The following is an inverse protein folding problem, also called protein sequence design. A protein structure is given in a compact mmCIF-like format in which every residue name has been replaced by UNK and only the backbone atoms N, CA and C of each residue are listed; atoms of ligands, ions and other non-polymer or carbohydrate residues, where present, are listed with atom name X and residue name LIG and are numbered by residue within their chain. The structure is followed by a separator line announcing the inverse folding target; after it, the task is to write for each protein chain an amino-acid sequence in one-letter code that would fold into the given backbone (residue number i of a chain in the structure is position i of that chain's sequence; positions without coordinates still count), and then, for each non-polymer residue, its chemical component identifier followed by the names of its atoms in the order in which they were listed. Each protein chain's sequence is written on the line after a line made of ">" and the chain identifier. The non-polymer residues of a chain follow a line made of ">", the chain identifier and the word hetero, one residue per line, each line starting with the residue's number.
data_IF_155818577357
#
_entry.id   IF_155818577357
#
_cell.length_a   1.000
_cell.length_b   1.000
_cell.length_c   1.000
_cell.angle_alpha   90.00
_cell.angle_beta   90.00
_cell.angle_gamma   90.00
#
_symmetry.space_group_name_H-M   'P 1'
#
loop_
_entity.id
_entity.type
_entity.pdbx_description
1 polymer ?
#
# COMPACT_ATOMS: atom_id res chain seq x y z
N UNK A 1 8.18 10.23 -14.62
CA UNK A 1 7.21 10.40 -14.98
C UNK A 1 5.88 10.65 -14.64
N UNK A 2 5.27 11.26 -15.85
CA UNK A 2 3.77 11.62 -14.75
C UNK A 2 2.42 10.54 -15.02
N UNK A 3 1.89 10.62 -13.82
CA UNK A 3 0.73 9.41 -13.99
C UNK A 3 -0.11 9.93 -14.50
N UNK A 4 -0.72 9.12 -15.40
CA UNK A 4 -2.14 9.03 -16.15
C UNK A 4 -3.59 9.87 -14.66
N UNK A 5 -4.31 10.18 -15.22
CA UNK A 5 -5.35 10.46 -14.58
C UNK A 5 -6.18 9.42 -13.92
N UNK A 6 -6.32 8.31 -14.38
CA UNK A 6 -6.60 7.16 -13.85
C UNK A 6 -5.74 6.75 -12.66
N UNK A 7 -4.61 6.56 -13.18
CA UNK A 7 -3.40 6.47 -11.88
C UNK A 7 -3.67 7.38 -10.90
N UNK A 8 -3.33 8.43 -11.08
CA UNK A 8 -3.78 9.94 -9.68
C UNK A 8 -5.05 9.34 -8.99
N UNK A 9 -6.20 9.37 -9.79
CA UNK A 9 -7.47 8.93 -8.95
C UNK A 9 -7.27 8.03 -7.88
N UNK A 10 -6.69 6.71 -8.66
CA UNK A 10 -6.46 5.53 -7.78
C UNK A 10 -5.50 5.76 -6.58
N UNK A 11 -4.68 6.77 -6.67
CA UNK A 11 -3.35 7.29 -5.48
C UNK A 11 -4.64 7.70 -4.40
N UNK A 12 -5.29 8.40 -4.78
CA UNK A 12 -5.96 9.20 -4.14
C UNK A 12 -7.11 8.84 -3.13
N UNK A 13 -7.37 7.37 -3.93
CA UNK A 13 -8.35 6.33 -2.79
C UNK A 13 -7.18 5.92 -2.20
N UNK A 14 -6.02 5.38 -2.61
CA UNK A 14 -5.22 5.08 -1.79
C UNK A 14 -4.84 5.46 -0.95
N UNK A 15 -4.40 7.22 -1.05
CA UNK A 15 -3.95 7.79 0.45
C UNK A 15 -5.42 7.91 1.11
N UNK A 16 -6.47 8.27 0.57
CA UNK A 16 -7.92 8.32 2.21
C UNK A 16 -8.03 6.61 3.34
N UNK A 17 -7.88 5.60 1.84
CA UNK A 17 -7.63 4.74 2.44
C UNK A 17 -6.68 4.41 3.42
N UNK A 18 -5.14 4.29 3.70
CA UNK A 18 -4.00 4.90 4.65
C UNK A 18 -4.32 5.89 5.57
N UNK A 19 -4.81 6.64 5.35
CA UNK A 19 -5.58 7.88 6.34
C UNK A 19 -6.71 7.42 7.12
N UNK A 20 -7.56 6.49 6.75
CA UNK A 20 -8.23 5.70 7.72
C UNK A 20 -7.68 5.15 8.53
N UNK A 21 -6.53 4.13 8.05
CA UNK A 21 -5.37 3.34 8.65
C UNK A 21 -4.95 4.16 10.13
N UNK A 22 -4.45 5.24 10.03
CA UNK A 22 -4.24 6.27 10.89
C UNK A 22 -5.14 6.73 12.05
N UNK A 23 -6.14 7.25 11.67
CA UNK A 23 -7.59 7.53 12.17
C UNK A 23 -7.94 6.24 12.98
N UNK A 24 -7.95 5.02 12.63
CA UNK A 24 -8.14 3.64 13.24
C UNK A 24 -7.14 3.44 14.41
N UNK A 25 -5.71 4.69 14.74
CA UNK A 25 -5.18 4.07 15.63
C UNK A 25 -3.89 3.15 15.25
N UNK A 26 -4.23 2.66 14.39
CA UNK A 26 -3.08 2.20 13.95
C UNK A 26 -2.49 0.42 14.41
N UNK A 27 -1.81 0.27 14.91
CA UNK A 27 -1.18 -0.51 15.96
C UNK A 27 -1.01 -1.99 14.86
N UNK A 28 -0.72 -3.52 15.09
CA UNK A 28 -0.10 -3.96 14.90
C UNK A 28 -1.06 -4.47 13.42
N UNK A 29 -2.36 -4.34 13.68
CA UNK A 29 -3.60 -4.61 12.77
C UNK A 29 -3.41 -3.41 11.36
N UNK A 30 -2.97 -2.27 11.57
CA UNK A 30 -2.87 -0.83 10.87
C UNK A 30 -1.64 -1.30 10.11
N UNK A 31 -0.47 -1.92 10.61
CA UNK A 31 0.62 -2.43 9.94
C UNK A 31 0.49 -3.09 8.88
N UNK A 32 -0.30 -4.01 8.99
CA UNK A 32 -0.58 -5.06 8.50
C UNK A 32 -1.69 -4.35 6.88
N UNK A 33 -2.54 -3.81 7.30
CA UNK A 33 -3.51 -2.89 6.37
C UNK A 33 -2.75 -2.09 5.78
N UNK A 34 -2.05 -1.17 5.94
CA UNK A 34 -0.85 -0.58 5.73
C UNK A 34 -0.07 -0.84 4.42
N UNK A 35 0.46 -1.94 4.75
CA UNK A 35 1.61 -2.98 3.85
C UNK A 35 0.88 -3.59 2.58
N UNK A 36 -0.74 -3.84 2.87
CA UNK A 36 -1.65 -4.39 1.72
C UNK A 36 -2.03 -3.10 0.71
N UNK A 37 -2.38 -1.75 1.49
CA UNK A 37 -2.72 -0.79 1.06
C UNK A 37 -1.09 -0.17 -0.23
N UNK A 38 -0.13 -0.07 0.69
CA UNK A 38 0.79 0.23 -0.59
C UNK A 38 1.21 -0.88 -1.37
N UNK A 39 1.06 -2.13 -1.38
CA UNK A 39 1.27 -3.19 -2.11
C UNK A 39 0.09 -3.00 -3.29
N UNK A 40 -1.45 -3.06 -2.79
CA UNK A 40 -2.64 -2.57 -3.95
C UNK A 40 -2.06 -1.25 -4.68
N UNK A 41 -1.81 -0.01 -3.88
CA UNK A 41 -1.28 0.63 -4.67
C UNK A 41 -0.43 0.50 -6.18
N UNK A 42 0.70 0.30 -5.49
CA UNK A 42 2.05 -0.34 -6.35
C UNK A 42 2.14 -1.35 -7.88
N UNK A 43 0.69 -2.09 -7.38
CA UNK A 43 0.27 -2.60 -8.74
C UNK A 43 -0.55 -1.98 -9.06
N UNK A 44 -1.44 -1.20 -9.03
CA UNK A 44 -2.07 -0.19 -9.56
C UNK A 44 -0.87 0.99 -10.27
N UNK A 45 0.22 0.79 -10.08
CA UNK A 45 1.04 1.88 -10.84
C UNK A 45 2.48 0.97 -11.99
N UNK A 46 2.28 -0.54 -11.78
CA UNK A 46 2.74 -1.40 -13.01
C UNK A 46 3.81 -2.15 -11.75
N UNK A 47 3.68 -1.94 -10.85
CA UNK A 47 4.99 -2.64 -10.19
C UNK A 47 5.11 -3.66 -9.22
N UNK A 48 4.45 -4.87 -9.96
CA UNK A 48 4.07 -5.68 -9.72
C UNK A 48 5.64 -6.76 -9.36
N UNK A 49 6.62 -6.62 -10.19
CA UNK A 49 7.88 -7.30 -9.53
C UNK A 49 8.13 -7.18 -8.13
N UNK A 50 8.08 -5.48 -7.96
CA UNK A 50 8.41 -5.22 -6.64
C UNK A 50 7.89 -5.45 -5.80
N UNK A 51 6.61 -5.55 -5.87
CA UNK A 51 5.32 -6.11 -5.22
C UNK A 51 5.78 -7.47 -4.47
N UNK A 52 6.09 -8.52 -5.77
CA UNK A 52 6.53 -9.83 -5.18
C UNK A 52 7.41 -10.06 -4.51
N UNK A 53 8.79 -9.16 -4.76
CA UNK A 53 9.95 -9.26 -4.08
C UNK A 53 9.80 -9.29 -2.81
N UNK A 54 9.12 -8.03 -2.90
CA UNK A 54 8.63 -7.44 -0.99
C UNK A 54 7.76 -8.59 -0.35
N UNK A 55 6.95 -9.11 -0.83
CA UNK A 55 6.14 -10.28 -0.29
C UNK A 55 7.25 -11.27 -0.22
N UNK A 56 8.25 -11.88 -0.80
CA UNK A 56 9.13 -12.81 -0.58
C UNK A 56 9.64 -12.55 0.71
N UNK A 57 9.95 -11.18 1.41
CA UNK A 57 10.95 -11.01 2.64
C UNK A 57 9.74 -12.07 3.94
N UNK A 58 10.87 -13.08 4.13
CA UNK A 58 10.43 -13.46 5.75
C UNK A 58 11.50 -13.74 6.82
N UNK A 59 10.97 -13.65 7.74
CA UNK A 59 9.69 -13.50 7.84
C UNK A 59 9.34 -12.21 8.16
N UNK A 60 7.88 -11.63 8.08
CA UNK A 60 7.20 -10.31 8.05
C UNK A 60 7.41 -9.77 9.85
N UNK A 61 7.90 -9.13 10.22
CA UNK A 61 8.13 -8.65 11.31
C UNK A 61 7.24 -7.33 11.79
N UNK A 62 5.84 -7.33 12.52
CA UNK A 62 5.42 -6.29 12.78
C UNK A 62 5.54 -5.88 14.09
N UNK A 63 7.08 -5.38 14.32
CA UNK A 63 6.88 -5.65 16.31
C UNK A 63 6.68 -4.11 16.78
#
# INVERSE_FOLDING_TARGET
>A
MALTKNQRNAMLHYTKRMEQVVRDGGGEQGHGDADDILCEALRALGQDELVDAYECVQPKWYA
#
